data_IF_555861133867
#
_entry.id   IF_555861133867
#
_cell.length_a   1.000
_cell.length_b   1.000
_cell.length_c   1.000
_cell.angle_alpha   90.00
_cell.angle_beta   90.00
_cell.angle_gamma   90.00
#
_symmetry.space_group_name_H-M   'P 1'
#
loop_
_entity.id
_entity.type
_entity.pdbx_description
1 polymer ?
#
# COMPACT_ATOMS: atom_id res chain seq x y z
N UNK A 1 -20.29 13.55 9.93
CA UNK A 1 -19.56 14.08 11.39
C UNK A 1 -18.28 12.88 12.37
N UNK A 2 -19.16 11.98 12.18
CA UNK A 2 -18.69 10.48 13.03
C UNK A 2 -17.61 10.23 12.67
N UNK A 3 -16.80 10.05 11.40
CA UNK A 3 -15.83 9.32 10.51
C UNK A 3 -14.47 10.21 11.33
N UNK A 4 -15.30 11.64 11.19
CA UNK A 4 -14.31 12.74 11.73
C UNK A 4 -13.45 12.43 12.96
N UNK A 5 -14.37 12.60 14.14
CA UNK A 5 -14.73 12.37 15.22
C UNK A 5 -13.36 11.30 15.45
N UNK A 6 -13.66 10.07 14.99
CA UNK A 6 -12.90 8.51 15.25
C UNK A 6 -11.96 9.27 14.75
N UNK A 7 -11.52 9.82 13.73
CA UNK A 7 -9.86 10.27 13.15
C UNK A 7 -9.24 11.00 14.14
N UNK A 8 -9.60 11.91 14.86
CA UNK A 8 -9.32 12.80 16.08
C UNK A 8 -8.82 11.65 17.40
N UNK A 9 -10.08 10.94 17.62
CA UNK A 9 -9.59 9.69 18.81
C UNK A 9 -8.69 8.77 18.54
N UNK A 10 -8.72 8.28 17.31
CA UNK A 10 -7.33 7.22 17.22
C UNK A 10 -6.16 7.83 17.01
N UNK A 11 -6.03 9.39 16.46
CA UNK A 11 -5.04 10.07 16.80
C UNK A 11 -4.05 10.05 17.88
N UNK A 12 -5.06 10.62 18.96
CA UNK A 12 -5.03 11.08 20.33
C UNK A 12 -4.69 9.96 21.00
N UNK A 13 -4.49 8.79 20.49
CA UNK A 13 -4.40 7.47 21.19
C UNK A 13 -2.89 6.89 20.68
N UNK A 14 -2.45 7.75 19.92
CA UNK A 14 -0.85 7.66 19.24
C UNK A 14 -0.91 6.92 18.33
N UNK A 15 -2.17 6.43 17.52
CA UNK A 15 -2.38 5.45 16.04
C UNK A 15 -1.64 6.58 14.80
N UNK A 16 -1.05 5.82 14.44
CA UNK A 16 -0.26 6.69 12.78
C UNK A 16 -0.91 6.57 11.51
N UNK A 17 -1.95 5.81 11.19
CA UNK A 17 -2.35 5.22 10.59
C UNK A 17 -3.48 4.51 10.60
N UNK A 18 -4.71 4.91 9.46
CA UNK A 18 -5.75 3.85 8.82
C UNK A 18 -5.29 3.05 8.07
N UNK A 19 -6.54 1.42 8.29
CA UNK A 19 -6.44 0.56 6.79
C UNK A 19 -7.70 1.03 6.80
N UNK A 20 -7.86 1.03 5.19
CA UNK A 20 -9.29 0.95 4.25
C UNK A 20 -9.05 -0.23 3.14
N UNK A 21 -10.14 -0.82 3.12
CA UNK A 21 -10.47 -1.87 2.67
C UNK A 21 -11.62 -1.64 1.57
N UNK A 22 -11.67 -1.44 0.05
CA UNK A 22 -12.74 -0.88 -0.33
C UNK A 22 -13.82 -1.92 -0.71
N UNK A 23 -13.83 -3.39 -0.91
CA UNK A 23 -14.49 -3.96 -0.90
C UNK A 23 -15.37 -4.63 0.10
N UNK A 24 -14.34 -4.46 1.50
CA UNK A 24 -15.48 -4.91 2.41
C UNK A 24 -15.94 -3.96 3.19
N UNK A 25 -15.54 -2.71 2.94
CA UNK A 25 -16.30 -0.92 3.53
C UNK A 25 -17.37 -0.20 1.94
N UNK A 26 -17.42 -1.15 1.34
CA UNK A 26 -18.05 -0.80 0.18
C UNK A 26 -17.83 0.82 -0.42
N UNK A 27 -16.58 1.24 -1.21
CA UNK A 27 -16.37 2.12 -1.55
C UNK A 27 -15.39 1.78 -3.13
N UNK A 28 -15.66 2.85 -3.73
CA UNK A 28 -14.76 3.36 -4.57
C UNK A 28 -13.23 4.31 -4.23
N UNK A 29 -12.23 4.11 -4.13
CA UNK A 29 -10.67 4.93 -3.48
C UNK A 29 -10.91 6.61 -4.03
N UNK A 30 -11.61 6.99 -5.65
CA UNK A 30 -11.77 7.87 -6.10
C UNK A 30 -13.32 8.94 -5.68
N UNK A 31 -14.10 8.01 -4.94
CA UNK A 31 -15.37 8.47 -4.49
C UNK A 31 -14.85 10.00 -3.72
N UNK A 32 -16.11 11.14 -3.80
CA UNK A 32 -15.69 12.38 -2.97
C UNK A 32 -15.77 12.00 -1.58
N UNK A 33 -17.06 11.21 -1.07
CA UNK A 33 -16.97 10.61 0.18
C UNK A 33 -15.63 10.33 0.81
N UNK A 34 -14.74 9.02 0.08
CA UNK A 34 -13.80 8.47 0.39
C UNK A 34 -12.47 10.00 0.23
N UNK A 35 -12.21 10.68 -1.14
CA UNK A 35 -11.16 11.48 -1.22
C UNK A 35 -11.20 12.84 0.21
N UNK A 36 -12.43 13.08 0.38
CA UNK A 36 -12.45 13.99 1.73
C UNK A 36 -11.84 13.16 2.90
N UNK A 37 -12.47 11.63 3.35
CA UNK A 37 -12.07 11.54 4.28
C UNK A 37 -10.06 11.21 4.41
N UNK A 38 -9.52 10.82 3.49
CA UNK A 38 -8.30 10.64 2.96
C UNK A 38 -7.92 12.19 2.73
N UNK A 39 -8.49 13.27 2.85
CA UNK A 39 -7.85 14.59 2.98
C UNK A 39 -7.54 14.68 4.14
N UNK A 40 -8.73 14.63 5.26
CA UNK A 40 -8.46 14.42 7.09
C UNK A 40 -7.63 13.99 7.52
N UNK A 41 -7.34 12.13 6.64
CA UNK A 41 -6.13 11.59 7.06
C UNK A 41 -4.50 12.18 6.88
N UNK A 42 -4.85 12.59 5.68
CA UNK A 42 -3.37 13.84 5.10
C UNK A 42 -3.34 15.28 6.18
N UNK A 43 -4.09 15.32 6.46
CA UNK A 43 -4.33 16.67 7.56
C UNK A 43 -3.95 16.73 8.33
N UNK A 44 -4.45 15.38 9.16
CA UNK A 44 -4.06 14.80 10.17
C UNK A 44 -2.61 14.39 10.23
N UNK A 45 -1.65 14.52 9.59
CA UNK A 45 -0.60 13.74 9.03
C UNK A 45 -0.40 12.10 9.55
N UNK A 46 -1.47 11.74 9.24
CA UNK A 46 -1.18 10.04 9.82
C UNK A 46 -1.66 9.33 7.95
N UNK A 47 -0.80 7.99 8.22
CA UNK A 47 -0.50 7.22 7.09
C UNK A 47 -1.56 6.72 6.46
N UNK A 48 -2.34 6.66 5.20
CA UNK A 48 -3.50 5.96 4.98
C UNK A 48 -2.98 4.53 4.29
N UNK A 49 -3.16 3.44 4.68
CA UNK A 49 -2.83 1.92 4.11
C UNK A 49 -3.88 1.91 3.71
N UNK A 50 -4.41 0.97 2.26
CA UNK A 50 -5.10 1.08 1.39
C UNK A 50 -5.17 -0.64 1.11
N UNK A 51 -6.01 -1.28 1.09
CA UNK A 51 -6.62 -2.36 0.23
C UNK A 51 -6.19 -1.91 -1.37
N UNK A 52 -5.66 -3.09 -2.05
CA UNK A 52 -4.91 -2.33 -3.89
C UNK A 52 -5.00 -3.92 -4.30
N UNK A 53 -6.08 -3.69 -5.57
CA UNK A 53 -6.21 -4.81 -6.55
C UNK A 53 -6.98 -5.42 -6.56
N UNK A 54 -7.38 -6.79 -6.59
CA UNK A 54 -8.54 -7.26 -6.56
C UNK A 54 -8.36 -7.94 -5.32
N UNK A 55 -9.78 -9.02 -4.34
CA UNK A 55 -9.86 -9.88 -3.33
C UNK A 55 -10.43 -11.07 -4.06
N UNK A 56 -10.06 -11.99 -3.56
CA UNK A 56 -10.53 -12.88 -3.46
C UNK A 56 -12.18 -13.60 -3.13
N UNK A 57 -12.30 -13.05 -2.05
CA UNK A 57 -14.22 -12.92 -1.74
C UNK A 57 -14.98 -12.41 -2.61
N UNK A 58 -14.28 -11.44 -4.01
CA UNK A 58 -15.43 -10.53 -4.32
C UNK A 58 -14.74 -10.81 -6.46
N UNK A 59 -15.96 -10.37 -6.86
CA UNK A 59 -15.69 -10.57 -8.48
C UNK A 59 -15.26 -9.10 -8.80
N UNK A 60 -15.99 -8.14 -8.27
CA UNK A 60 -15.51 -6.60 -8.18
C UNK A 60 -14.06 -6.55 -8.06
N UNK A 61 -13.35 -5.29 -8.81
CA UNK A 61 -12.29 -4.61 -8.24
C UNK A 61 -12.41 -3.19 -7.73
N UNK A 62 -13.02 -3.21 -6.83
CA UNK A 62 -13.19 -1.97 -6.38
C UNK A 62 -11.78 -0.84 -6.07
N UNK A 63 -10.80 -1.21 -5.56
CA UNK A 63 -9.64 -0.67 -5.23
C UNK A 63 -8.67 -0.92 -6.83
N UNK A 64 -8.93 -0.69 -7.84
CA UNK A 64 -7.76 -0.73 -8.71
C UNK A 64 -6.69 -0.10 -9.04
N UNK A 65 -5.89 -0.07 -9.65
CA UNK A 65 -4.57 0.37 -9.56
C UNK A 65 -4.85 1.83 -10.31
N UNK A 66 -5.79 2.08 -11.40
CA UNK A 66 -6.49 3.53 -11.82
C UNK A 66 -6.88 4.34 -10.66
N UNK A 67 -8.10 3.32 -9.81
CA UNK A 67 -8.32 4.56 -9.14
C UNK A 67 -7.81 5.04 -7.88
N UNK A 68 -6.70 4.02 -7.74
CA UNK A 68 -5.52 4.70 -6.11
C UNK A 68 -4.88 5.93 -7.18
N UNK A 69 -4.35 5.35 -8.30
CA UNK A 69 -3.59 6.90 -8.81
C UNK A 69 -4.09 8.14 -8.51
N UNK A 70 -6.14 8.01 -9.32
CA UNK A 70 -6.62 9.33 -8.95
C UNK A 70 -6.86 9.67 -7.62
N UNK A 71 -7.29 9.16 -6.47
CA UNK A 71 -7.09 9.54 -5.40
C UNK A 71 -5.78 10.06 -4.61
N UNK A 72 -4.96 9.48 -5.14
CA UNK A 72 -2.89 10.51 -5.39
C UNK A 72 -2.75 11.39 -5.88
N UNK A 73 -3.48 11.88 -6.53
CA UNK A 73 -3.44 13.05 -7.45
C UNK A 73 -4.45 14.08 -7.25
N UNK A 74 -5.59 13.56 -6.49
CA UNK A 74 -6.55 14.05 -5.27
C UNK A 74 -5.84 14.81 -4.53
N UNK A 75 -5.22 14.13 -3.87
CA UNK A 75 -4.50 14.55 -2.79
C UNK A 75 -2.43 14.15 -2.61
N UNK A 76 -1.78 14.86 -3.25
CA UNK A 76 -0.66 14.66 -3.62
C UNK A 76 0.23 14.38 -2.17
N UNK A 77 0.28 15.15 -1.33
CA UNK A 77 0.63 15.00 0.22
C UNK A 77 0.48 13.75 0.76
N UNK A 78 -0.62 13.26 0.62
CA UNK A 78 -0.87 11.89 1.00
C UNK A 78 0.11 11.12 1.17
N UNK A 79 0.29 10.45 2.24
CA UNK A 79 1.38 9.62 2.80
C UNK A 79 0.06 8.15 2.78
N UNK A 80 0.40 7.55 1.72
CA UNK A 80 -0.35 6.35 1.03
C UNK A 80 0.60 5.34 0.57
N UNK A 81 0.52 4.12 1.53
CA UNK A 81 0.65 2.59 1.59
C UNK A 81 -0.14 1.92 1.13
N UNK A 82 0.38 1.46 -0.51
CA UNK A 82 -0.95 0.33 -1.02
C UNK A 82 -0.67 -0.78 -0.73
N UNK A 83 -1.42 -2.12 -0.17
CA UNK A 83 -0.84 -3.28 0.17
C UNK A 83 -1.01 -4.33 -1.05
N UNK A 84 -0.41 -5.32 -1.03
CA UNK A 84 -0.21 -6.03 -1.78
C UNK A 84 0.31 -5.84 -3.33
N UNK A 85 1.69 -5.04 -3.00
CA UNK A 85 2.65 -4.45 -3.82
C UNK A 85 1.71 -3.83 -5.05
N UNK A 86 0.80 -2.72 -4.32
CA UNK A 86 -0.06 -1.72 -5.74
C UNK A 86 -1.13 -2.28 -5.85
N UNK A 87 -1.54 -3.49 -6.17
CA UNK A 87 -2.40 -3.91 -6.33
C UNK A 87 -2.92 -5.83 -7.23
N UNK A 88 -2.98 -6.60 -5.70
CA UNK A 88 -3.12 -8.18 -6.01
C UNK A 88 -3.91 -8.66 -7.29
N UNK A 89 -3.15 -9.26 -8.16
CA UNK A 89 -3.37 -9.78 -9.20
C UNK A 89 -3.80 -8.73 -10.47
N UNK A 90 -3.41 -7.46 -10.42
CA UNK A 90 -3.28 -6.40 -11.04
C UNK A 90 -2.35 -5.66 -11.44
N UNK A 91 -0.78 -6.68 -11.22
CA UNK A 91 0.56 -5.45 -11.52
C UNK A 91 0.49 -5.31 -12.76
N UNK A 92 0.04 -5.39 -13.65
CA UNK A 92 0.43 -5.10 -14.98
C UNK A 92 -0.21 -3.76 -14.92
N UNK A 93 -1.21 -2.92 -14.45
CA UNK A 93 -1.82 -1.76 -14.45
C UNK A 93 -1.25 -1.01 -13.37
N UNK A 94 -0.79 -1.77 -11.99
CA UNK A 94 0.24 -0.95 -11.39
C UNK A 94 0.91 -0.62 -11.91
N UNK A 95 1.85 -1.74 -12.48
CA UNK A 95 2.94 -0.79 -13.13
C UNK A 95 2.68 0.50 -14.40
N UNK A 96 1.70 0.30 -14.89
CA UNK A 96 1.16 1.16 -15.82
C UNK A 96 0.73 2.72 -15.10
N UNK A 97 0.27 2.63 -14.39
CA UNK A 97 -0.69 3.71 -13.12
C UNK A 97 0.16 4.13 -11.89
N UNK A 98 0.67 3.40 -11.35
CA UNK A 98 1.57 3.97 -9.94
C UNK A 98 2.89 3.54 -9.33
N UNK A 99 3.79 2.78 -10.50
CA UNK A 99 5.28 2.87 -10.32
C UNK A 99 5.85 4.12 -10.85
N UNK A 100 6.62 5.08 -10.27
CA UNK A 100 7.65 6.10 -10.28
C UNK A 100 6.48 7.64 -9.22
N UNK A 101 5.14 7.28 -9.14
CA UNK A 101 4.57 7.84 -7.89
C UNK A 101 4.57 7.65 -6.51
N UNK A 102 4.19 9.03 -5.70
CA UNK A 102 4.60 9.23 -4.28
C UNK A 102 3.91 8.25 -3.47
N UNK A 103 3.72 7.01 -3.95
CA UNK A 103 3.25 6.17 -3.34
C UNK A 103 4.03 5.00 -2.35
N UNK A 104 3.74 4.44 -1.24
CA UNK A 104 4.40 3.24 -0.59
C UNK A 104 3.55 2.18 -1.40
N UNK A 105 4.66 0.62 -1.68
CA UNK A 105 4.20 -0.29 -2.06
C UNK A 105 4.33 -1.12 -0.96
N UNK A 106 3.53 -2.11 -0.21
CA UNK A 106 3.54 -2.81 0.92
C UNK A 106 3.41 -3.80 0.49
N UNK A 107 4.59 -5.00 0.63
CA UNK A 107 5.30 -6.15 -0.05
C UNK A 107 4.08 -7.35 0.79
N UNK A 108 2.55 -7.15 0.70
CA UNK A 108 2.01 -8.21 1.71
C UNK A 108 1.18 -9.11 0.23
N UNK A 109 1.04 -10.54 0.88
CA UNK A 109 0.64 -11.41 -0.09
C UNK A 109 0.85 -11.26 -1.49
N UNK A 110 2.20 -11.46 -1.79
CA UNK A 110 2.50 -11.43 -3.30
C UNK A 110 3.67 -12.36 -3.82
N UNK A 111 4.38 -12.33 -3.07
CA UNK A 111 5.75 -13.46 -3.01
C UNK A 111 4.89 -14.51 -3.78
N UNK A 112 4.25 -15.38 -3.39
CA UNK A 112 3.67 -16.32 -4.07
C UNK A 112 3.21 -16.24 -5.82
N UNK A 113 2.98 -15.28 -5.98
CA UNK A 113 1.34 -14.76 -7.06
C UNK A 113 2.54 -14.00 -8.13
N UNK A 114 3.36 -13.49 -7.56
CA UNK A 114 4.24 -12.62 -8.48
C UNK A 114 5.71 -13.28 -8.98
N UNK A 115 6.29 -13.11 -10.17
CA UNK A 115 7.58 -13.65 -10.54
C UNK A 115 8.74 -13.04 -9.62
N UNK A 116 9.60 -13.98 -9.57
CA UNK A 116 11.15 -12.52 -8.75
C UNK A 116 11.21 -11.77 -9.91
N UNK A 117 11.24 -12.39 -10.93
CA UNK A 117 11.76 -11.39 -12.28
C UNK A 117 10.48 -9.49 -12.60
N UNK A 118 9.46 -10.01 -12.18
CA UNK A 118 8.26 -8.98 -12.20
C UNK A 118 8.27 -8.31 -11.03
N UNK A 119 8.51 -9.03 -10.27
CA UNK A 119 8.63 -8.16 -8.52
C UNK A 119 9.97 -7.19 -8.92
N UNK A 120 11.26 -7.41 -9.21
CA UNK A 120 12.05 -6.78 -9.23
C UNK A 120 12.05 -5.54 -10.64
N UNK A 121 11.39 -6.04 -11.55
CA UNK A 121 11.00 -5.29 -12.58
C UNK A 121 10.01 -3.94 -12.18
N UNK A 122 9.27 -4.17 -11.62
CA UNK A 122 8.25 -2.95 -10.59
C UNK A 122 8.76 -2.83 -10.06
N UNK A 123 9.52 -3.19 -9.12
CA UNK A 123 9.95 -2.53 -7.79
C UNK A 123 11.11 -1.63 -7.90
N UNK A 124 11.76 -2.37 -8.68
CA UNK A 124 12.94 -1.13 -9.27
C UNK A 124 12.63 0.40 -10.44
N UNK A 125 11.29 0.11 -11.22
CA UNK A 125 10.82 1.41 -11.86
C UNK A 125 10.14 2.37 -10.95
N UNK A 126 9.62 1.45 -9.91
CA UNK A 126 8.99 2.52 -8.80
C UNK A 126 9.57 3.15 -8.16
N UNK A 127 10.86 2.49 -7.70
CA UNK A 127 11.71 2.88 -6.69
C UNK A 127 11.74 2.12 -5.35
N UNK A 128 13.01 1.93 -4.96
CA UNK A 128 13.31 0.63 -4.15
C UNK A 128 13.02 1.15 -2.58
N UNK A 129 13.21 2.84 -2.56
CA UNK A 129 12.64 3.04 -1.50
C UNK A 129 11.38 3.36 -0.97
N UNK A 130 10.47 2.92 -2.16
CA UNK A 130 9.08 2.89 -1.56
C UNK A 130 8.27 1.78 -1.35
N UNK A 131 9.20 1.25 -1.10
CA UNK A 131 8.45 -0.81 -0.81
C UNK A 131 8.74 -0.96 0.37
N UNK A 132 7.92 -1.06 1.04
CA UNK A 132 7.98 -1.73 2.39
C UNK A 132 7.48 -3.19 2.78
N UNK A 133 8.34 -3.94 3.67
CA UNK A 133 7.54 -5.10 3.75
C UNK A 133 6.62 -5.14 4.72
N UNK A 134 5.67 -6.47 4.56
CA UNK A 134 4.96 -6.83 5.40
C UNK A 134 4.12 -8.25 4.86
N UNK A 135 3.58 -9.06 5.56
CA UNK A 135 2.79 -10.54 5.38
C UNK A 135 1.54 -10.62 5.03
N UNK A 136 0.15 -9.71 5.54
CA UNK A 136 -0.38 -9.71 5.69
C UNK A 136 -0.79 -11.03 6.93
N UNK A 137 -0.43 -10.85 7.61
CA UNK A 137 -0.62 -11.92 8.64
C UNK A 137 -2.07 -11.83 9.06
N UNK A 138 -2.83 -13.18 9.26
CA UNK A 138 -2.43 -14.36 9.26
C UNK A 138 -2.35 -15.31 8.02
N UNK A 139 -2.24 -14.63 6.58
CA UNK A 139 -2.33 -15.47 5.99
C UNK A 139 -1.10 -15.75 4.93
N UNK A 140 0.20 -15.39 5.45
CA UNK A 140 1.56 -15.36 4.99
C UNK A 140 2.62 -15.28 6.27
N UNK A 141 3.28 -16.31 6.70
CA UNK A 141 4.38 -16.20 7.76
C UNK A 141 5.26 -15.08 7.12
N UNK A 142 6.15 -14.75 8.26
CA UNK A 142 6.95 -13.60 7.99
C UNK A 142 8.74 -14.27 7.83
N UNK A 143 8.76 -15.21 8.47
CA UNK A 143 10.24 -16.09 8.33
C UNK A 143 9.94 -16.62 6.61
N UNK A 144 8.78 -17.26 6.07
CA UNK A 144 8.67 -17.62 4.61
C UNK A 144 9.11 -16.38 3.55
N UNK A 145 8.14 -15.36 3.97
CA UNK A 145 8.73 -14.03 3.22
C UNK A 145 9.39 -13.67 2.74
N UNK A 146 10.20 -13.40 4.27
CA UNK A 146 11.61 -12.96 4.50
C UNK A 146 12.76 -13.54 3.25
N UNK A 147 12.79 -15.06 3.63
CA UNK A 147 13.41 -16.10 2.95
C UNK A 147 13.09 -15.77 1.48
N UNK A 148 11.80 -15.30 0.88
CA UNK A 148 11.86 -15.55 -0.11
C UNK A 148 12.41 -14.34 -1.16
N UNK A 149 12.18 -13.13 -0.28
CA UNK A 149 12.86 -11.82 -0.64
C UNK A 149 14.37 -12.05 -0.46
N UNK A 150 15.15 -13.00 0.26
CA UNK A 150 16.58 -13.25 0.11
C UNK A 150 16.73 -14.12 -0.95
N UNK A 151 16.06 -14.43 -1.71
CA UNK A 151 15.78 -15.63 -2.33
C UNK A 151 15.75 -14.51 -4.21
N UNK A 152 14.70 -13.53 -4.08
CA UNK A 152 14.21 -13.43 -5.45
C UNK A 152 15.50 -12.41 -6.06
N UNK A 153 16.90 -12.01 -6.09
CA UNK A 153 17.81 -11.34 -6.48
C UNK A 153 17.83 -9.67 -6.27
N UNK A 154 17.29 -9.46 -5.29
CA UNK A 154 17.86 -8.26 -4.48
C UNK A 154 19.38 -8.22 -3.78
N UNK A 155 19.82 -6.83 -3.92
CA UNK A 155 20.88 -6.21 -3.69
C UNK A 155 20.44 -6.37 -1.76
N UNK A 156 21.21 -6.57 -0.92
CA UNK A 156 22.02 -6.69 0.56
C UNK A 156 20.96 -5.16 0.43
N UNK A 157 21.53 -4.67 0.06
CA UNK A 157 21.12 -2.71 0.50
C UNK A 157 19.32 -2.48 0.13
N UNK A 158 19.08 -3.31 -1.46
CA UNK A 158 17.80 -2.99 -1.11
C UNK A 158 16.85 -4.31 -0.62
N UNK A 159 17.28 -5.31 0.10
CA UNK A 159 16.95 -6.40 1.22
C UNK A 159 16.47 -5.16 2.23
N UNK A 160 17.75 -4.42 3.00
CA UNK A 160 17.50 -3.89 3.53
C UNK A 160 16.37 -2.81 4.22
N UNK A 161 16.57 -1.72 3.05
CA UNK A 161 15.88 -0.66 2.57
C UNK A 161 13.96 -1.50 2.45
N UNK A 162 13.92 -2.57 1.87
CA UNK A 162 12.54 -2.77 2.32
C UNK A 162 12.05 -3.15 3.66
N UNK A 163 13.02 -4.34 4.21
CA UNK A 163 12.45 -5.18 5.71
C UNK A 163 12.59 -4.12 6.25
N UNK A 164 13.61 -2.87 6.18
CA UNK A 164 13.22 -1.84 7.50
C UNK A 164 13.25 -0.44 7.51
N UNK A 165 14.05 0.04 6.43
CA UNK A 165 14.31 1.24 6.40
C UNK A 165 13.47 2.38 5.88
N UNK A 166 13.12 2.00 5.18
CA UNK A 166 11.81 2.43 4.38
C UNK A 166 10.44 2.55 5.18
N UNK A 167 10.31 1.82 6.20
CA UNK A 167 9.20 1.66 6.91
C UNK A 167 9.82 2.85 8.32
N UNK A 168 10.95 2.56 8.99
CA UNK A 168 11.39 3.70 9.51
C UNK A 168 11.13 5.26 9.00
N UNK A 169 11.76 5.43 7.66
CA UNK A 169 11.24 6.70 7.19
C UNK A 169 9.95 7.25 7.31
N UNK A 170 9.17 6.23 6.48
CA UNK A 170 7.69 6.23 6.67
C UNK A 170 7.17 6.96 7.61
N UNK A 171 7.62 6.00 8.91
CA UNK A 171 6.90 6.21 10.40
C UNK A 171 7.39 7.56 11.34
N UNK A 172 8.14 8.20 10.44
CA UNK A 172 9.04 9.52 10.75
C UNK A 172 8.42 10.90 10.25
N UNK A 173 7.94 10.49 8.81
CA UNK A 173 7.36 11.36 8.36
C UNK A 173 6.25 12.05 8.74
#
# INVERSE_FOLDING_TARGET
PERFNELKRVKSQGFRGVKMHPNYQDFYPDEKRVIELARAICDAGMILLLHGGADDAFEEVMSSPERIAALKESIPDLNLVVAHFGGYKCWQDVEKYLTGSDIYFYVSYTLPYLSDEDFLRIARKHGMDKVVFGTDYPWKDAAEEIGRLKKSGLTDSELSAILHENAERLLKS
#
